data_IF_400561687582
#
_entry.id   IF_400561687582
#
_cell.length_a   1.000
_cell.length_b   1.000
_cell.length_c   1.000
_cell.angle_alpha   90.00
_cell.angle_beta   90.00
_cell.angle_gamma   90.00
#
_symmetry.space_group_name_H-M   'P 1'
#
loop_
_entity.id
_entity.type
_entity.pdbx_description
1 polymer ?
#
# COMPACT_ATOMS: atom_id res chain seq x y z
N UNK A 1 9.05 -21.99 -33.90
CA UNK A 1 10.22 -21.48 -34.18
C UNK A 1 11.22 -21.05 -33.13
N UNK A 2 12.08 -21.65 -32.83
CA UNK A 2 12.73 -21.23 -31.72
C UNK A 2 13.92 -20.34 -31.69
N UNK A 3 14.06 -19.05 -30.96
CA UNK A 3 15.66 -18.42 -30.72
C UNK A 3 14.96 -17.56 -29.98
N UNK A 4 15.82 -17.51 -28.73
CA UNK A 4 15.91 -16.39 -27.87
C UNK A 4 15.39 -16.65 -26.45
N UNK A 5 16.51 -17.89 -25.72
CA UNK A 5 16.67 -18.49 -24.81
C UNK A 5 18.02 -18.55 -24.21
N UNK A 6 18.93 -17.86 -24.58
CA UNK A 6 20.09 -18.07 -23.72
C UNK A 6 20.47 -16.91 -23.98
N UNK A 7 21.00 -16.37 -22.46
CA UNK A 7 21.92 -15.56 -21.70
C UNK A 7 20.96 -15.64 -20.52
N UNK A 8 21.11 -16.35 -19.64
CA UNK A 8 21.13 -16.42 -18.12
C UNK A 8 22.29 -16.76 -17.53
N UNK A 9 23.14 -16.24 -16.95
CA UNK A 9 24.76 -16.63 -16.27
C UNK A 9 24.35 -17.61 -15.23
N UNK A 10 24.97 -19.00 -15.18
CA UNK A 10 24.03 -19.78 -14.32
C UNK A 10 25.11 -19.25 -12.79
N UNK A 11 25.26 -18.48 -12.54
CA UNK A 11 25.61 -18.84 -10.86
C UNK A 11 24.85 -18.63 -10.03
N UNK A 12 23.52 -18.22 -10.26
CA UNK A 12 22.62 -17.37 -8.85
C UNK A 12 21.41 -18.28 -9.12
N UNK A 13 21.25 -19.72 -9.56
CA UNK A 13 20.32 -20.68 -9.80
C UNK A 13 19.45 -21.35 -9.13
N UNK A 14 20.30 -21.65 -7.99
CA UNK A 14 20.23 -23.12 -7.39
C UNK A 14 18.71 -23.15 -6.45
N UNK A 15 18.48 -21.99 -6.06
CA UNK A 15 17.38 -22.50 -4.91
C UNK A 15 16.03 -20.81 -4.99
N UNK A 16 16.37 -19.76 -6.46
CA UNK A 16 15.77 -19.02 -6.29
C UNK A 16 14.66 -18.81 -7.46
N UNK A 17 14.69 -20.07 -8.04
CA UNK A 17 14.40 -20.54 -9.68
C UNK A 17 12.94 -20.41 -10.08
N UNK A 18 12.11 -20.85 -9.00
CA UNK A 18 10.70 -21.64 -9.08
C UNK A 18 9.88 -20.03 -8.89
N UNK A 19 10.16 -19.40 -7.69
CA UNK A 19 9.71 -18.02 -7.18
C UNK A 19 10.05 -16.92 -7.86
N UNK A 20 11.11 -16.85 -8.89
CA UNK A 20 10.89 -15.90 -9.64
C UNK A 20 10.20 -16.58 -11.23
N UNK A 21 10.05 -17.59 -11.38
CA UNK A 21 9.48 -18.24 -12.26
C UNK A 21 8.11 -18.01 -12.62
N UNK A 22 7.43 -18.29 -10.92
CA UNK A 22 6.18 -17.73 -10.67
C UNK A 22 5.28 -16.08 -10.84
N UNK A 23 6.38 -15.39 -10.43
CA UNK A 23 6.20 -13.95 -10.35
C UNK A 23 6.16 -13.44 -12.05
N UNK A 24 7.12 -14.41 -12.64
CA UNK A 24 7.28 -13.99 -13.80
C UNK A 24 5.72 -14.51 -14.71
N UNK A 25 5.71 -15.45 -14.39
CA UNK A 25 4.85 -16.10 -15.08
C UNK A 25 2.92 -15.79 -14.84
N UNK A 26 3.00 -15.18 -13.44
CA UNK A 26 1.81 -14.50 -13.15
C UNK A 26 1.91 -12.86 -13.74
N UNK A 27 3.05 -12.51 -14.15
CA UNK A 27 3.48 -10.96 -14.28
C UNK A 27 2.85 -10.97 -16.00
N UNK A 28 3.36 -12.22 -16.49
CA UNK A 28 2.87 -12.31 -17.72
C UNK A 28 1.48 -12.80 -18.11
N UNK A 29 0.81 -13.50 -17.31
CA UNK A 29 -0.76 -13.88 -17.30
C UNK A 29 -1.77 -12.43 -16.99
N UNK A 30 -1.30 -12.10 -16.09
CA UNK A 30 -2.19 -10.66 -15.88
C UNK A 30 -2.13 -9.56 -16.92
N UNK A 31 -1.12 -9.93 -18.13
CA UNK A 31 -1.05 -8.84 -19.56
C UNK A 31 -2.23 -8.95 -20.09
N UNK A 32 -2.69 -10.67 -20.09
CA UNK A 32 -3.68 -10.84 -20.99
C UNK A 32 -5.24 -10.84 -20.57
N UNK A 33 -5.48 -10.48 -19.09
CA UNK A 33 -6.75 -9.99 -18.73
C UNK A 33 -7.04 -8.68 -18.67
N UNK A 34 -7.47 -7.97 -19.85
CA UNK A 34 -8.34 -6.50 -20.90
C UNK A 34 -9.30 -6.64 -19.67
N UNK A 35 -8.91 -5.72 -18.62
CA UNK A 35 -10.28 -4.34 -17.31
C UNK A 35 -10.30 -3.30 -18.29
N UNK A 36 -11.26 -3.14 -18.39
CA UNK A 36 -11.60 -1.39 -19.18
C UNK A 36 -11.11 -0.66 -18.09
N UNK A 37 -10.11 0.22 -18.46
CA UNK A 37 -10.55 1.29 -17.37
C UNK A 37 -10.14 2.33 -18.32
N UNK A 38 -11.12 3.22 -18.03
CA UNK A 38 -11.58 4.36 -17.97
C UNK A 38 -10.82 4.75 -17.21
N UNK A 39 -10.04 5.28 -16.87
CA UNK A 39 -9.11 6.85 -16.09
C UNK A 39 -7.62 6.72 -16.15
N UNK A 40 -6.96 7.96 -17.05
CA UNK A 40 -5.81 8.05 -16.83
C UNK A 40 -4.91 7.67 -15.30
N UNK A 41 -4.73 6.46 -14.81
CA UNK A 41 -3.56 6.41 -13.97
C UNK A 41 -2.57 6.40 -15.18
N UNK A 42 -1.42 6.65 -14.20
CA UNK A 42 -0.36 6.93 -15.13
C UNK A 42 0.29 5.43 -14.80
N UNK A 43 1.57 4.99 -16.12
CA UNK A 43 1.52 3.78 -16.28
C UNK A 43 2.09 3.29 -15.31
N UNK A 44 2.91 4.11 -13.84
CA UNK A 44 3.34 3.43 -12.96
C UNK A 44 2.44 3.48 -11.59
N UNK A 45 1.26 3.75 -11.55
CA UNK A 45 0.24 3.18 -10.80
C UNK A 45 -0.11 1.41 -10.93
N UNK A 46 -0.28 1.46 -12.13
CA UNK A 46 -0.59 0.07 -12.80
C UNK A 46 0.47 -1.05 -12.11
N UNK A 47 1.40 -0.32 -12.45
CA UNK A 47 2.62 -1.21 -11.97
C UNK A 47 2.92 -2.22 -10.58
N UNK A 48 2.48 -0.75 -9.93
CA UNK A 48 2.38 -0.66 -8.07
C UNK A 48 1.55 -1.70 -7.85
N UNK A 49 0.09 -2.00 -8.77
CA UNK A 49 -0.72 -2.62 -7.91
C UNK A 49 -0.24 -3.94 -8.73
N UNK A 50 -0.28 -4.02 -10.04
CA UNK A 50 0.73 -5.45 -10.36
C UNK A 50 1.60 -6.53 -9.45
N UNK A 51 2.45 -5.56 -8.78
CA UNK A 51 3.32 -6.03 -8.18
C UNK A 51 3.02 -6.32 -6.42
N UNK A 52 2.21 -5.32 -6.25
CA UNK A 52 1.55 -5.72 -4.88
C UNK A 52 0.42 -6.87 -4.66
N UNK A 53 -0.46 -6.81 -6.06
CA UNK A 53 -1.16 -8.15 -5.73
C UNK A 53 -0.32 -9.35 -6.03
N UNK A 54 0.89 -9.10 -7.05
CA UNK A 54 2.16 -10.89 -7.39
C UNK A 54 2.21 -10.99 -5.76
N UNK A 55 3.12 -9.68 -4.91
CA UNK A 55 3.45 -10.47 -3.15
C UNK A 55 2.41 -11.05 -2.37
N UNK A 56 1.21 -10.35 -2.43
CA UNK A 56 -0.14 -10.74 -1.92
C UNK A 56 -0.20 -12.41 -2.40
N UNK A 57 -0.12 -12.66 -3.77
CA UNK A 57 -0.68 -14.30 -3.98
C UNK A 57 0.51 -15.07 -3.34
N UNK A 58 1.66 -14.55 -3.41
CA UNK A 58 2.84 -15.76 -3.26
C UNK A 58 2.56 -15.24 -1.38
N UNK A 59 2.07 -14.59 -0.54
CA UNK A 59 2.36 -14.79 0.73
C UNK A 59 0.72 -15.43 1.49
N UNK A 60 -0.26 -15.43 -0.03
CA UNK A 60 -1.69 -16.47 0.52
C UNK A 60 -1.21 -17.38 0.08
N UNK A 61 -0.29 -18.25 -0.76
CA UNK A 61 0.14 -19.14 -0.69
C UNK A 61 0.65 -20.12 0.10
N UNK A 62 1.79 -19.34 0.85
CA UNK A 62 2.73 -19.52 1.93
C UNK A 62 1.89 -19.06 3.41
N UNK A 63 0.23 -19.18 3.49
CA UNK A 63 -0.09 -18.53 4.06
C UNK A 63 0.59 -17.38 5.60
N UNK A 64 1.68 -16.73 4.84
CA UNK A 64 2.10 -15.92 5.70
C UNK A 64 1.90 -14.45 5.58
N UNK A 65 0.95 -13.72 4.85
CA UNK A 65 0.09 -12.67 4.81
C UNK A 65 0.49 -11.85 6.37
N UNK A 66 0.12 -12.16 7.21
CA UNK A 66 -0.14 -11.27 8.63
C UNK A 66 1.65 -10.59 9.19
N UNK A 67 2.02 -11.99 8.45
CA UNK A 67 3.55 -11.86 8.69
C UNK A 67 4.23 -11.00 7.75
N UNK A 68 3.97 -10.69 6.36
CA UNK A 68 4.77 -10.32 5.81
C UNK A 68 4.00 -8.95 5.26
N UNK A 69 2.87 -8.78 5.97
CA UNK A 69 2.07 -7.49 6.23
C UNK A 69 2.42 -6.30 7.14
N UNK A 70 3.08 -7.41 8.24
CA UNK A 70 3.79 -7.08 9.82
C UNK A 70 5.46 -6.19 9.18
N UNK A 71 5.54 -6.85 9.28
CA UNK A 71 7.02 -6.64 8.45
C UNK A 71 7.31 -5.68 7.22
N UNK A 72 6.35 -5.50 5.86
CA UNK A 72 5.66 -4.40 5.36
C UNK A 72 5.70 -3.03 6.08
N UNK A 73 4.95 -3.11 6.97
CA UNK A 73 4.73 -2.15 7.75
C UNK A 73 5.96 -1.16 8.58
N UNK A 74 6.67 -2.34 9.14
CA UNK A 74 8.15 -2.07 9.64
C UNK A 74 8.81 -1.06 8.29
N UNK A 75 8.91 -2.06 7.36
CA UNK A 75 9.82 -1.45 6.42
C UNK A 75 9.62 0.00 6.39
N UNK A 76 8.44 0.22 5.99
CA UNK A 76 7.25 1.40 5.04
C UNK A 76 7.83 2.69 5.98
N UNK A 77 7.79 1.97 7.65
CA UNK A 77 7.97 3.15 8.76
C UNK A 77 9.29 3.17 9.10
N UNK A 78 10.44 2.36 8.83
CA UNK A 78 11.79 2.75 8.85
C UNK A 78 12.12 3.56 7.92
N UNK A 79 11.62 3.61 6.62
CA UNK A 79 11.89 4.45 5.30
C UNK A 79 11.41 6.05 5.30
N UNK A 80 10.32 5.82 6.47
CA UNK A 80 9.93 6.96 6.60
C UNK A 80 10.64 8.01 7.83
N UNK A 81 11.25 7.10 8.35
CA UNK A 81 11.91 7.67 9.81
C UNK A 81 13.32 8.15 8.99
N UNK A 82 13.85 7.22 8.61
CA UNK A 82 15.51 7.48 8.05
C UNK A 82 15.48 8.12 6.42
N UNK A 83 16.24 9.65 6.60
CA UNK A 83 16.49 10.53 5.43
C UNK A 83 17.09 9.71 4.36
N UNK A 84 18.39 9.08 5.06
CA UNK A 84 19.51 8.46 4.74
C UNK A 84 18.80 7.08 3.47
N UNK A 85 18.09 6.13 4.65
CA UNK A 85 17.46 5.30 3.47
C UNK A 85 16.62 5.90 2.23
N UNK A 86 15.70 7.08 2.18
CA UNK A 86 14.85 7.40 1.45
C UNK A 86 15.86 7.98 0.38
N UNK A 87 17.61 8.24 0.90
CA UNK A 87 18.21 8.96 -0.14
C UNK A 87 18.73 7.63 -0.96
N UNK A 88 18.96 6.44 -0.24
CA UNK A 88 19.72 5.16 -0.95
C UNK A 88 18.57 4.45 -1.75
N UNK A 89 17.26 4.73 -1.50
CA UNK A 89 16.24 4.19 -2.62
C UNK A 89 16.44 4.83 -3.74
N UNK A 90 16.06 6.25 -3.44
CA UNK A 90 15.96 7.45 -4.22
C UNK A 90 16.93 7.67 -5.74
N UNK A 91 18.48 7.10 -5.43
CA UNK A 91 19.72 7.74 -5.50
C UNK A 91 20.10 6.43 -6.75
N UNK A 92 19.47 6.82 -8.60
CA UNK A 92 20.22 5.85 -8.99
C UNK A 92 22.02 5.78 -9.44
N UNK A 93 22.42 6.11 -8.81
CA UNK A 93 23.70 6.00 -8.63
C UNK A 93 24.17 4.68 -7.67
N UNK A 94 23.69 4.18 -6.86
CA UNK A 94 23.71 2.89 -5.80
C UNK A 94 23.92 2.06 -6.51
N UNK A 95 24.87 0.86 -6.57
CA UNK A 95 25.27 -0.24 -7.13
C UNK A 95 23.89 -1.05 -7.27
N UNK A 96 23.53 -2.25 -7.35
CA UNK A 96 22.90 -3.45 -6.97
C UNK A 96 23.50 -4.24 -5.95
N UNK A 97 24.85 -4.30 -6.06
CA UNK A 97 25.37 -4.97 -4.25
C UNK A 97 25.35 -3.88 -3.21
N UNK A 98 25.36 -2.96 -3.49
CA UNK A 98 24.94 -2.23 -2.45
C UNK A 98 23.54 -1.70 -1.28
N UNK A 99 22.55 -2.19 -2.25
CA UNK A 99 21.47 -2.19 -2.27
C UNK A 99 21.00 -3.60 -1.58
N UNK A 100 21.53 -4.69 -2.35
CA UNK A 100 21.47 -5.94 -1.70
C UNK A 100 22.17 -6.04 -0.05
N UNK A 101 23.25 -5.64 0.10
CA UNK A 101 24.00 -5.36 1.39
C UNK A 101 23.25 -4.81 2.36
N UNK A 102 22.47 -3.72 2.04
CA UNK A 102 21.70 -3.35 2.69
C UNK A 102 20.35 -3.76 3.16
N UNK A 103 19.80 -4.58 2.08
CA UNK A 103 18.63 -5.44 1.95
C UNK A 103 19.38 -6.59 3.71
N UNK A 104 19.92 -7.32 3.02
CA UNK A 104 20.67 -7.98 4.04
C UNK A 104 20.30 -7.68 5.66
N UNK A 105 21.63 -6.58 5.43
CA UNK A 105 21.37 -5.98 6.96
C UNK A 105 20.49 -5.50 7.77
N UNK A 106 18.94 -5.21 6.72
CA UNK A 106 18.10 -5.02 7.44
C UNK A 106 17.44 -6.60 7.73
N UNK A 107 17.46 -7.29 6.89
CA UNK A 107 16.95 -8.43 7.22
C UNK A 107 17.75 -9.30 8.14
N UNK A 108 18.44 -9.20 8.82
CA UNK A 108 19.39 -9.97 9.83
C UNK A 108 18.61 -8.54 11.27
N UNK A 109 18.45 -7.73 11.34
CA UNK A 109 17.79 -6.75 12.05
C UNK A 109 16.43 -7.30 12.31
N UNK A 110 15.57 -7.20 11.62
CA UNK A 110 14.13 -7.57 11.54
C UNK A 110 13.77 -8.76 11.49
N UNK A 111 14.43 -10.26 11.35
CA UNK A 111 13.82 -11.47 11.54
C UNK A 111 13.51 -11.50 10.27
N UNK A 112 13.50 -10.90 8.81
CA UNK A 112 12.63 -10.98 7.85
C UNK A 112 12.09 -12.19 6.70
N UNK A 113 11.12 -12.55 7.03
CA UNK A 113 10.42 -13.35 5.82
C UNK A 113 11.23 -13.93 4.83
N UNK A 114 11.68 -14.72 4.54
CA UNK A 114 12.47 -14.87 3.34
C UNK A 114 11.93 -14.31 2.01
N UNK A 115 10.15 -14.46 2.09
CA UNK A 115 9.33 -14.40 0.51
C UNK A 115 9.39 -12.63 0.32
N UNK A 116 9.87 -12.24 1.76
CA UNK A 116 9.60 -10.59 1.32
C UNK A 116 11.38 -10.48 0.81
N UNK A 117 12.01 -11.10 1.83
CA UNK A 117 13.41 -10.91 1.26
C UNK A 117 13.97 -10.81 -0.60
N UNK A 118 13.46 -12.57 -0.84
CA UNK A 118 13.05 -12.40 -2.08
C UNK A 118 12.95 -11.68 -3.04
N UNK A 119 11.24 -11.18 -2.85
CA UNK A 119 10.74 -9.70 -3.64
C UNK A 119 11.43 -8.98 -3.42
N UNK A 120 12.06 -8.14 -2.75
CA UNK A 120 13.05 -6.81 -2.43
C UNK A 120 14.16 -7.25 -3.54
N UNK A 121 14.81 -8.27 -3.21
CA UNK A 121 15.82 -8.86 -4.47
C UNK A 121 15.35 -8.58 -5.87
N UNK A 122 14.14 -9.40 -5.99
CA UNK A 122 13.73 -8.95 -7.28
C UNK A 122 13.50 -7.88 -7.75
N UNK A 123 12.43 -6.81 -7.17
CA UNK A 123 13.06 -5.19 -7.55
C UNK A 123 13.85 -4.85 -7.46
N UNK A 124 15.16 -5.02 -7.08
CA UNK A 124 16.43 -4.71 -7.37
C UNK A 124 16.72 -4.94 -8.40
N UNK A 125 16.50 -6.47 -9.17
CA UNK A 125 16.99 -6.76 -10.31
C UNK A 125 16.61 -6.22 -11.65
N UNK A 126 14.74 -6.08 -11.52
CA UNK A 126 14.13 -5.55 -12.17
C UNK A 126 14.60 -3.99 -12.11
N UNK A 127 15.52 -3.24 -10.94
CA UNK A 127 15.80 -1.81 -11.22
C UNK A 127 14.55 -1.40 -10.39
N UNK A 128 13.24 -1.26 -10.18
CA UNK A 128 12.29 -1.12 -9.88
C UNK A 128 12.38 -0.77 -8.34
N UNK A 129 13.27 -0.99 -7.59
CA UNK A 129 13.73 -0.81 -5.71
C UNK A 129 13.18 0.90 -5.63
N UNK A 130 13.58 1.49 -6.33
CA UNK A 130 12.93 2.97 -6.42
C UNK A 130 11.08 2.92 -5.90
N UNK A 131 10.41 2.20 -6.03
CA UNK A 131 9.08 2.80 -6.06
C UNK A 131 9.09 1.26 -4.65
N UNK A 132 9.59 0.56 -3.66
CA UNK A 132 9.89 0.01 -2.93
C UNK A 132 8.66 0.48 -1.63
N UNK A 133 8.52 1.76 -1.59
CA UNK A 133 7.52 2.57 -0.53
C UNK A 133 6.35 2.48 -1.33
N UNK A 134 5.86 3.12 -2.68
CA UNK A 134 5.34 2.59 -2.90
C UNK A 134 3.97 1.72 -3.22
N UNK A 135 4.51 0.56 -3.16
CA UNK A 135 4.49 -0.80 -3.72
C UNK A 135 4.01 -1.86 -2.45
N UNK A 136 5.08 -1.14 -1.24
CA UNK A 136 4.68 -1.80 0.25
C UNK A 136 3.65 -1.44 0.53
N UNK A 137 3.37 0.27 0.19
CA UNK A 137 2.00 1.24 0.78
C UNK A 137 0.57 0.11 -0.15
N UNK A 138 0.96 -0.09 -1.16
CA UNK A 138 -0.01 -0.94 -2.06
C UNK A 138 -0.28 -2.29 -1.42
N UNK A 139 0.61 -2.69 -1.54
CA UNK A 139 0.22 -4.20 -0.78
C UNK A 139 -0.27 -3.63 0.82
N UNK A 140 0.32 -3.11 1.46
CA UNK A 140 -0.93 -3.38 2.81
C UNK A 140 -2.22 -3.08 2.61
N UNK A 141 -2.75 -2.06 1.78
CA UNK A 141 -3.67 -1.41 1.06
C UNK A 141 -4.58 -2.35 0.34
N UNK A 142 -4.06 -3.39 -0.42
CA UNK A 142 -4.40 -4.86 -0.73
C UNK A 142 -4.95 -5.54 -0.15
N UNK A 143 -4.04 -6.03 0.91
CA UNK A 143 -4.52 -6.73 2.67
C UNK A 143 -5.58 -6.25 3.13
N UNK A 144 -5.70 -5.00 3.09
CA UNK A 144 -7.17 -4.25 3.84
C UNK A 144 -8.18 -4.71 3.06
N UNK A 145 -8.17 -4.44 1.62
CA UNK A 145 -9.01 -4.30 0.67
C UNK A 145 -9.50 -6.25 0.73
N UNK A 146 -8.90 -7.11 0.87
CA UNK A 146 -9.23 -8.77 0.85
C UNK A 146 -9.33 -8.73 1.75
N UNK A 147 -9.35 -8.43 2.90
CA UNK A 147 -9.59 -8.29 4.31
C UNK A 147 -11.07 -8.16 4.48
N UNK A 148 -11.84 -7.48 3.60
CA UNK A 148 -13.22 -6.59 3.32
C UNK A 148 -13.02 -5.40 4.48
N UNK A 149 -11.79 -4.97 5.02
CA UNK A 149 -11.59 -3.86 5.64
C UNK A 149 -11.73 -2.49 5.07
N UNK A 150 -12.72 -1.46 5.55
CA UNK A 150 -12.90 -0.48 4.79
C UNK A 150 -12.26 0.66 5.62
N UNK A 151 -11.83 1.52 4.65
CA UNK A 151 -11.30 2.62 5.56
C UNK A 151 -11.80 3.82 5.85
N UNK A 152 -12.32 4.37 6.75
CA UNK A 152 -12.95 5.49 7.72
C UNK A 152 -12.09 6.57 7.80
N UNK A 153 -12.17 8.02 7.66
CA UNK A 153 -11.76 9.23 8.08
C UNK A 153 -12.79 9.58 8.54
N UNK A 154 -12.13 9.98 10.16
CA UNK A 154 -13.11 10.81 10.80
C UNK A 154 -12.19 12.21 10.84
N UNK A 155 -13.20 13.40 10.37
CA UNK A 155 -12.69 14.65 10.99
C UNK A 155 -13.49 15.34 11.89
N UNK A 156 -12.54 15.54 13.16
CA UNK A 156 -13.63 16.82 14.34
C UNK A 156 -12.69 17.91 14.12
N UNK A 157 -13.93 18.80 14.67
CA UNK A 157 -13.66 19.98 14.92
C UNK A 157 -12.86 20.08 16.44
N UNK A 158 -13.53 19.18 16.99
CA UNK A 158 -13.31 19.24 19.06
C UNK A 158 -12.31 18.22 19.00
N UNK A 159 -11.38 17.89 19.85
CA UNK A 159 -10.66 16.71 20.25
C UNK A 159 -12.31 15.63 20.89
N UNK A 160 -12.18 14.55 20.20
CA UNK A 160 -12.81 13.65 20.93
C UNK A 160 -11.93 12.92 21.43
N UNK A 161 -12.54 12.00 22.82
CA UNK A 161 -11.89 10.83 23.74
C UNK A 161 -11.67 9.43 22.73
N UNK A 162 -11.04 9.15 23.22
CA UNK A 162 -10.60 6.94 22.66
C UNK A 162 -12.17 6.75 22.81
N UNK A 163 -12.85 7.06 23.74
CA UNK A 163 -14.30 5.97 24.08
C UNK A 163 -14.79 6.39 22.96
N UNK A 164 -15.36 7.70 22.70
CA UNK A 164 -15.89 8.22 21.53
C UNK A 164 -15.97 7.44 20.28
N UNK A 165 -14.59 7.76 19.79
CA UNK A 165 -13.88 7.25 18.89
C UNK A 165 -13.81 5.99 18.09
N UNK A 166 -13.80 4.77 19.50
CA UNK A 166 -14.17 3.43 19.62
C UNK A 166 -16.09 3.29 19.79
N UNK A 167 -16.33 4.05 20.23
CA UNK A 167 -18.18 3.92 20.08
C UNK A 167 -18.34 4.37 18.25
N UNK A 168 -17.90 4.94 17.60
CA UNK A 168 -18.29 5.51 16.13
C UNK A 168 -17.61 4.13 15.41
N UNK A 169 -16.86 3.62 16.24
CA UNK A 169 -16.03 2.76 15.10
C UNK A 169 -17.06 1.52 15.19
N UNK A 170 -17.46 1.07 16.39
CA UNK A 170 -18.12 -0.45 16.43
C UNK A 170 -19.78 0.46 15.81
N UNK A 171 -20.15 1.58 15.95
CA UNK A 171 -21.73 2.15 14.89
C UNK A 171 -21.46 1.59 13.59
N UNK A 172 -20.52 2.04 13.06
CA UNK A 172 -19.94 2.32 11.73
C UNK A 172 -19.80 0.46 11.65
N UNK A 173 -19.15 -0.14 12.35
CA UNK A 173 -19.04 -1.52 11.98
C UNK A 173 -20.30 -2.22 11.97
N UNK A 174 -21.11 -1.93 12.47
CA UNK A 174 -22.60 -2.40 12.78
C UNK A 174 -23.31 -1.58 11.87
N UNK A 175 -23.42 -0.90 11.04
CA UNK A 175 -24.06 -0.29 9.74
C UNK A 175 -23.61 -0.64 8.56
N UNK A 176 -22.30 -1.11 8.23
CA UNK A 176 -21.73 -1.46 7.23
C UNK A 176 -21.23 -2.74 7.31
N UNK A 177 -21.74 -3.58 8.21
CA UNK A 177 -21.21 -4.90 8.36
C UNK A 177 -20.23 -5.34 7.81
N UNK A 178 -18.95 -4.58 7.83
CA UNK A 178 -17.44 -4.71 8.14
C UNK A 178 -16.63 -4.05 9.03
N UNK A 179 -15.34 -4.78 8.70
CA UNK A 179 -14.46 -4.17 9.73
C UNK A 179 -13.67 -3.17 9.14
N UNK A 180 -14.02 -2.13 10.24
CA UNK A 180 -13.28 -0.34 9.91
C UNK A 180 -12.42 -0.01 10.30
N UNK A 181 -11.18 0.25 9.60
CA UNK A 181 -9.88 0.60 9.96
C UNK A 181 -10.14 2.65 10.07
N UNK A 182 -10.78 2.90 11.29
CA UNK A 182 -10.76 4.32 11.49
C UNK A 182 -10.00 4.66 11.70
N UNK A 183 -9.66 6.52 10.98
CA UNK A 183 -8.46 7.26 11.20
C UNK A 183 -8.75 8.73 11.66
N UNK A 184 -8.69 9.22 12.86
CA UNK A 184 -9.19 10.03 13.64
C UNK A 184 -8.03 11.53 12.74
N UNK A 185 -8.66 12.43 12.87
CA UNK A 185 -7.73 13.81 12.32
C UNK A 185 -9.04 14.85 13.41
N UNK A 186 -7.99 15.77 14.04
CA UNK A 186 -8.54 16.79 14.28
C UNK A 186 -8.32 17.87 13.66
N UNK A 187 -9.33 19.09 13.17
CA UNK A 187 -9.52 20.01 12.04
C UNK A 187 -10.34 21.06 12.79
N UNK A 188 -9.54 21.98 13.22
CA UNK A 188 -10.00 23.18 14.36
C UNK A 188 -10.80 24.47 13.09
N UNK A 189 -10.81 24.50 11.62
CA UNK A 189 -11.21 25.13 10.69
C UNK A 189 -12.56 24.48 10.73
N UNK A 190 -13.01 23.78 10.58
CA UNK A 190 -14.14 23.21 10.88
C UNK A 190 -15.44 23.82 11.22
N UNK A 191 -14.64 25.30 12.10
CA UNK A 191 -15.67 25.77 13.26
C UNK A 191 -16.58 24.21 14.15
N UNK A 192 -17.33 23.64 14.22
CA UNK A 192 -18.07 22.60 14.26
C UNK A 192 -18.51 21.71 13.66
N UNK A 193 -18.97 20.58 14.60
CA UNK A 193 -19.03 19.20 13.51
C UNK A 193 -18.35 18.06 13.06
N UNK A 194 -18.23 17.50 11.65
CA UNK A 194 -17.58 16.49 11.81
C UNK A 194 -17.79 15.98 10.38
N UNK A 195 -16.77 15.48 9.88
CA UNK A 195 -16.82 14.77 8.28
C UNK A 195 -16.40 13.91 8.84
N UNK A 196 -17.19 12.44 8.23
CA UNK A 196 -17.04 11.10 7.86
C UNK A 196 -17.12 10.58 6.79
N UNK A 197 -15.75 10.47 6.19
CA UNK A 197 -15.40 9.74 5.09
C UNK A 197 -15.41 8.25 4.98
N UNK A 198 -16.11 7.50 4.33
CA UNK A 198 -16.52 5.91 4.52
C UNK A 198 -15.59 5.47 3.16
N UNK A 199 -15.05 5.00 3.11
CA UNK A 199 -14.71 4.67 1.36
C UNK A 199 -14.79 5.92 0.05
N UNK A 200 -15.87 5.53 -0.43
CA UNK A 200 -16.64 6.37 -1.54
C UNK A 200 -17.25 7.74 -1.01
N UNK A 201 -17.96 7.05 -0.05
CA UNK A 201 -18.92 7.85 0.87
C UNK A 201 -18.88 8.98 1.70
N UNK A 202 -18.87 10.30 1.56
CA UNK A 202 -18.94 11.21 2.22
C UNK A 202 -20.03 12.10 2.90
N UNK A 203 -19.98 12.27 4.47
CA UNK A 203 -20.79 12.80 5.33
C UNK A 203 -20.48 13.94 5.75
N UNK A 204 -21.01 15.01 5.40
CA UNK A 204 -20.42 16.28 6.13
C UNK A 204 -21.55 16.82 6.79
N UNK A 205 -21.30 16.94 8.35
CA UNK A 205 -22.12 17.64 9.09
C UNK A 205 -21.40 18.61 9.79
N UNK A 206 -20.51 19.16 9.06
CA UNK A 206 -19.63 20.45 9.27
C UNK A 206 -20.64 22.07 9.69
N UNK A 207 -20.63 22.69 10.73
CA UNK A 207 -21.02 24.08 10.55
C UNK A 207 -20.28 24.74 9.29
N UNK A 208 -19.38 24.60 9.27
CA UNK A 208 -19.09 25.82 7.67
C UNK A 208 -19.43 25.28 6.57
N UNK A 209 -19.94 23.84 5.96
CA UNK A 209 -20.96 23.46 5.11
C UNK A 209 -21.86 23.95 5.05
N UNK A 210 -22.91 24.21 6.25
CA UNK A 210 -24.01 24.41 6.41
C UNK A 210 -24.40 26.14 6.13
N UNK A 211 -23.21 26.75 6.80
CA UNK A 211 -22.91 28.29 6.12
C UNK A 211 -23.17 28.57 4.79
N UNK A 212 -21.72 28.06 4.14
CA UNK A 212 -21.92 27.99 2.81
C UNK A 212 -22.94 27.86 1.97
N UNK A 213 -23.96 26.49 2.12
CA UNK A 213 -24.94 26.45 1.68
C UNK A 213 -26.61 27.52 1.81
N UNK A 214 -26.45 28.14 3.00
CA UNK A 214 -27.14 29.06 3.26
C UNK A 214 -26.53 30.14 2.69
N UNK A 215 -25.62 30.69 2.42
CA UNK A 215 -24.81 31.84 1.88
C UNK A 215 -25.01 31.98 0.21
N UNK A 216 -24.82 30.50 -0.47
CA UNK A 216 -25.51 30.18 -1.51
C UNK A 216 -26.97 30.43 -2.21
N UNK A 217 -27.80 29.88 -1.31
CA UNK A 217 -29.31 30.25 -1.01
C UNK A 217 -29.50 31.82 -1.07
N UNK A 218 -29.22 32.60 -0.17
CA UNK A 218 -29.27 33.70 -0.07
C UNK A 218 -29.02 34.61 -1.46
N UNK A 219 -27.74 34.51 -1.89
CA UNK A 219 -26.63 35.02 -3.17
C UNK A 219 -27.74 34.71 -4.76
N UNK A 220 -28.24 33.42 -4.60
CA UNK A 220 -28.93 32.87 -5.60
C UNK A 220 -30.94 33.09 -5.88
N UNK A 221 -31.08 33.86 -4.56
CA UNK A 221 -32.61 34.37 -4.12
C UNK A 221 -32.61 35.70 -4.88
#
# INVERSE_FOLDING_TARGET
MSKKLTYFDNEVLEDNSLICYLIFEFLSSSIHKGSNLSKKNSLSEVTFSRYSLALYELAHESSSVNEVEQQALTIVDLISKSEDLKFCIKSPTISKKELENLINSISEKTNMNELLKKFLFFLIYKRRFFYVDKILREFIETCSKKRGEIKAELISAKDLSESDVENIKNDLSNSFNSKIKLTYKNDKSLVGGLILQVGSTMIDTSIKNKLQKIEKQMVEA
#
